data_IF_568293367067
#
_entry.id   IF_568293367067
#
_cell.length_a   1.000
_cell.length_b   1.000
_cell.length_c   1.000
_cell.angle_alpha   90.00
_cell.angle_beta   90.00
_cell.angle_gamma   90.00
#
_symmetry.space_group_name_H-M   'P 1'
#
loop_
_entity.id
_entity.type
_entity.pdbx_description
1 polymer ?
#
# COMPACT_ATOMS: atom_id res chain seq x y z
N UNK A 1 -7.34 -5.65 12.78
CA UNK A 1 -8.54 -6.37 11.92
C UNK A 1 -8.62 -5.86 10.71
N UNK A 2 -9.52 -6.66 9.56
CA UNK A 2 -10.21 -5.99 8.51
C UNK A 2 -10.52 -4.97 8.56
N UNK A 3 -11.98 -4.34 8.86
CA UNK A 3 -12.18 -3.17 9.47
C UNK A 3 -11.38 -1.87 9.33
N UNK A 4 -10.73 -2.06 10.34
CA UNK A 4 -9.59 -1.00 10.94
C UNK A 4 -8.30 -0.39 9.66
N UNK A 5 -8.17 -1.50 8.88
CA UNK A 5 -7.33 -2.08 7.73
C UNK A 5 -7.62 -0.78 6.85
N UNK A 6 -9.07 -1.24 6.46
CA UNK A 6 -9.62 -0.28 5.40
C UNK A 6 -9.96 1.37 6.07
N UNK A 7 -10.39 1.61 7.80
CA UNK A 7 -10.46 2.60 8.11
C UNK A 7 -9.22 3.76 7.86
N UNK A 8 -7.54 2.88 8.64
CA UNK A 8 -6.87 3.52 8.49
C UNK A 8 -6.45 3.93 6.68
N UNK A 9 -6.66 2.60 6.09
CA UNK A 9 -5.96 3.11 4.79
C UNK A 9 -7.29 4.47 3.85
N UNK A 10 -8.19 4.39 4.12
CA UNK A 10 -9.25 5.48 3.89
C UNK A 10 -8.77 6.85 4.41
N UNK A 11 -8.11 6.97 5.25
CA UNK A 11 -7.96 8.16 6.25
C UNK A 11 -6.79 8.23 5.80
N UNK A 12 -5.49 8.31 5.44
CA UNK A 12 -4.18 8.41 4.88
C UNK A 12 -4.47 8.58 3.05
N UNK A 13 -4.67 7.69 2.65
CA UNK A 13 -5.32 7.92 1.17
C UNK A 13 -6.91 8.32 1.06
N UNK A 14 -6.68 9.66 0.88
CA UNK A 14 -7.75 10.63 0.64
C UNK A 14 -8.66 10.76 -0.68
N UNK A 15 -7.26 11.00 -1.61
CA UNK A 15 -6.71 11.40 -2.75
C UNK A 15 -8.00 10.11 -4.25
N UNK A 16 -8.68 10.94 -4.68
CA UNK A 16 -8.96 9.52 -5.53
C UNK A 16 -7.68 9.37 -6.51
N UNK A 17 -7.07 10.44 -7.05
CA UNK A 17 -5.86 10.03 -8.12
C UNK A 17 -4.88 8.88 -7.37
N UNK A 18 -4.92 9.16 -6.23
CA UNK A 18 -3.84 7.90 -5.37
C UNK A 18 -4.23 7.21 -5.47
N UNK A 19 -5.82 6.51 -5.44
CA UNK A 19 -6.27 5.21 -5.34
C UNK A 19 -6.24 4.76 -6.48
N UNK A 20 -6.51 5.40 -7.72
CA UNK A 20 -6.64 5.00 -8.96
C UNK A 20 -4.62 4.82 -9.51
N UNK A 21 -3.83 5.85 -9.08
CA UNK A 21 -2.64 5.20 -9.25
C UNK A 21 -1.85 3.97 -9.04
N UNK A 22 -2.97 3.78 -7.56
CA UNK A 22 -2.02 2.28 -6.58
C UNK A 22 -2.55 1.35 -7.30
N UNK A 23 -4.09 1.25 -7.30
CA UNK A 23 -4.66 -0.19 -8.24
C UNK A 23 -4.18 0.15 -9.47
N UNK A 24 -4.31 0.63 -10.37
CA UNK A 24 -3.70 0.22 -11.42
C UNK A 24 -1.76 0.07 -11.23
N UNK A 25 -0.99 0.45 -10.67
CA UNK A 25 0.21 -0.19 -10.56
C UNK A 25 0.57 -1.11 -9.95
N UNK A 26 -0.40 -1.43 -8.74
CA UNK A 26 -0.38 -2.71 -7.93
C UNK A 26 -0.70 -3.97 -8.83
N UNK A 27 -1.87 -3.89 -9.94
CA UNK A 27 -2.31 -4.83 -10.72
C UNK A 27 -0.79 -5.08 -11.57
N UNK A 28 -0.38 -3.58 -12.14
CA UNK A 28 0.68 -4.25 -13.39
C UNK A 28 1.82 -4.78 -12.50
N UNK A 29 2.19 -4.61 -10.85
CA UNK A 29 3.53 -5.25 -10.92
C UNK A 29 2.65 -6.68 -10.05
N UNK A 30 1.41 -7.02 -9.54
CA UNK A 30 0.43 -8.51 -9.49
C UNK A 30 0.76 -9.10 -10.98
N UNK A 31 1.04 -8.19 -12.29
CA UNK A 31 0.64 -9.02 -13.78
C UNK A 31 2.20 -9.39 -13.98
N UNK A 32 3.25 -8.90 -13.01
CA UNK A 32 4.82 -9.07 -13.46
C UNK A 32 5.62 -10.09 -12.74
N UNK A 33 4.61 -9.80 -11.59
CA UNK A 33 5.16 -10.98 -10.38
C UNK A 33 4.97 -12.21 -10.90
N UNK A 34 3.41 -12.38 -11.26
CA UNK A 34 2.52 -13.90 -12.12
C UNK A 34 3.61 -13.82 -13.45
N UNK A 35 3.85 -12.96 -14.35
CA UNK A 35 4.47 -13.54 -15.01
C UNK A 35 6.15 -14.00 -15.07
N UNK A 36 6.95 -13.41 -13.98
CA UNK A 36 8.09 -13.87 -13.30
C UNK A 36 8.06 -15.00 -13.49
N UNK A 37 7.25 -15.52 -12.51
CA UNK A 37 6.63 -17.19 -11.98
C UNK A 37 6.68 -17.82 -13.08
N UNK A 38 5.69 -17.31 -14.40
CA UNK A 38 5.51 -18.16 -15.16
C UNK A 38 6.49 -18.41 -16.27
N UNK A 39 7.26 -17.79 -16.08
CA UNK A 39 8.81 -17.62 -16.85
C UNK A 39 9.57 -18.39 -16.28
N UNK A 40 9.88 -18.43 -14.83
CA UNK A 40 10.95 -19.45 -14.49
C UNK A 40 11.41 -20.75 -14.61
N UNK A 41 10.12 -21.74 -14.75
CA UNK A 41 10.41 -22.74 -14.82
C UNK A 41 10.60 -23.56 -16.45
N UNK A 42 10.33 -22.64 -17.15
CA UNK A 42 10.30 -22.95 -18.80
C UNK A 42 12.27 -22.12 -19.04
N UNK A 43 12.71 -21.25 -17.78
CA UNK A 43 13.59 -21.13 -18.07
C UNK A 43 14.92 -21.94 -17.59
N UNK A 44 14.74 -22.41 -15.94
CA UNK A 44 15.81 -23.21 -15.56
C UNK A 44 15.45 -24.95 -16.41
N UNK A 45 14.47 -25.23 -16.69
CA UNK A 45 14.21 -26.79 -16.77
C UNK A 45 14.30 -26.96 -18.33
N UNK A 46 14.08 -25.86 -19.29
CA UNK A 46 14.59 -26.10 -20.20
C UNK A 46 12.91 -26.59 -21.16
N UNK A 47 12.75 -26.50 -22.60
CA UNK A 47 11.43 -26.74 -23.41
C UNK A 47 10.76 -28.33 -23.12
N UNK A 48 11.49 -29.08 -22.36
CA UNK A 48 11.04 -30.74 -22.54
C UNK A 48 9.70 -30.74 -21.49
N UNK A 49 9.48 -30.05 -20.91
CA UNK A 49 8.72 -30.24 -20.53
C UNK A 49 7.36 -29.43 -20.29
N UNK A 50 6.40 -28.88 -21.80
CA UNK A 50 5.72 -27.87 -21.84
C UNK A 50 4.17 -27.97 -21.04
N UNK A 51 3.69 -29.21 -20.47
CA UNK A 51 2.44 -29.33 -20.18
C UNK A 51 2.54 -28.82 -18.85
N UNK A 52 4.00 -28.83 -17.61
CA UNK A 52 4.43 -28.84 -16.21
C UNK A 52 4.23 -27.16 -16.00
N UNK A 53 4.80 -26.48 -16.97
CA UNK A 53 4.96 -25.01 -16.68
C UNK A 53 4.38 -24.20 -16.01
N UNK A 54 2.83 -24.28 -15.72
CA UNK A 54 1.84 -23.36 -15.65
C UNK A 54 2.01 -24.12 -14.05
N UNK A 55 2.09 -24.94 -13.12
CA UNK A 55 1.62 -25.55 -12.01
C UNK A 55 2.14 -24.37 -11.08
N UNK A 56 3.37 -23.65 -11.05
CA UNK A 56 3.93 -23.00 -10.39
C UNK A 56 2.77 -21.61 -10.12
N UNK A 57 2.64 -21.31 -11.64
CA UNK A 57 1.78 -19.70 -11.85
C UNK A 57 0.43 -20.12 -11.02
N UNK A 58 -0.12 -21.30 -11.62
CA UNK A 58 -1.84 -21.29 -10.99
C UNK A 58 -1.48 -21.91 -9.70
N UNK A 59 -0.79 -22.37 -8.83
CA UNK A 59 -0.26 -22.47 -7.28
C UNK A 59 0.05 -21.19 -6.75
N UNK A 60 0.72 -20.55 -7.10
CA UNK A 60 1.04 -18.67 -6.43
C UNK A 60 -0.31 -18.06 -6.66
N UNK A 61 -0.98 -18.40 -7.71
CA UNK A 61 -2.12 -17.57 -8.32
C UNK A 61 -3.33 -17.97 -7.21
N UNK A 62 -3.25 -19.37 -7.18
CA UNK A 62 -4.24 -19.69 -5.87
C UNK A 62 -4.34 -19.38 -4.32
N UNK A 63 -2.34 -19.36 -4.59
CA UNK A 63 -1.93 -19.17 -2.99
C UNK A 63 -2.62 -17.43 -3.23
N UNK A 64 -2.14 -16.95 -3.85
CA UNK A 64 -2.78 -15.04 -3.45
C UNK A 64 -4.32 -15.13 -3.50
N UNK A 65 -5.16 -15.99 -4.25
CA UNK A 65 -6.71 -16.07 -4.44
C UNK A 65 -6.98 -16.29 -2.63
N UNK A 66 -6.32 -17.22 -2.05
CA UNK A 66 -6.96 -17.52 -0.88
C UNK A 66 -6.27 -16.44 0.60
N UNK A 67 -4.69 -16.06 0.15
CA UNK A 67 -4.24 -14.79 0.78
C UNK A 67 -5.21 -14.00 0.79
N UNK A 68 -5.98 -13.09 -0.10
CA UNK A 68 -6.82 -12.25 -0.27
C UNK A 68 -8.03 -12.22 0.52
N UNK A 69 -8.66 -13.43 -0.34
CA UNK A 69 -10.00 -13.93 0.72
C UNK A 69 -9.71 -14.12 2.07
N UNK A 70 -9.20 -14.37 2.62
CA UNK A 70 -8.54 -15.07 4.29
C UNK A 70 -8.39 -13.32 4.97
N UNK A 71 -7.36 -12.33 4.26
CA UNK A 71 -7.12 -11.62 4.57
C UNK A 71 -8.20 -10.41 4.66
N UNK A 72 -9.14 -10.49 3.36
CA UNK A 72 -10.96 -10.00 3.44
C UNK A 72 -11.42 -11.05 4.68
N UNK A 73 -11.09 -11.68 5.26
CA UNK A 73 -11.97 -12.29 6.18
C UNK A 73 -13.20 -12.75 5.04
N UNK A 74 -12.82 -13.30 4.67
CA UNK A 74 -14.11 -13.56 2.75
C UNK A 74 -14.93 -12.67 2.79
N UNK A 75 -14.86 -11.57 3.24
CA UNK A 75 -16.21 -10.67 2.46
C UNK A 75 -16.00 -10.47 1.13
N UNK A 76 -17.17 -10.21 0.07
CA UNK A 76 -17.50 -9.81 -0.86
C UNK A 76 -16.32 -9.31 -1.73
N UNK A 77 -15.43 -8.49 -1.34
CA UNK A 77 -14.51 -7.74 -2.02
C UNK A 77 -13.10 -8.64 -2.26
N UNK A 78 -12.95 -9.32 -1.31
CA UNK A 78 -12.29 -10.54 -1.59
C UNK A 78 -12.08 -11.57 -2.64
N UNK A 79 -13.67 -12.21 -2.45
CA UNK A 79 -13.80 -12.61 -3.85
C UNK A 79 -14.15 -12.24 -5.15
N UNK A 80 -14.68 -10.98 -4.75
CA UNK A 80 -14.83 -10.16 -6.38
C UNK A 80 -13.20 -9.85 -6.91
N UNK A 81 -12.22 -9.12 -6.17
CA UNK A 81 -11.11 -9.07 -6.39
C UNK A 81 -10.30 -10.53 -7.15
N UNK A 82 -10.04 -11.37 -6.13
CA UNK A 82 -9.59 -12.46 -6.34
C UNK A 82 -10.19 -13.25 -8.05
N UNK A 83 -11.70 -13.19 -8.38
CA UNK A 83 -12.14 -13.62 -9.46
C UNK A 83 -12.28 -12.79 -10.56
N UNK A 84 -11.88 -11.26 -10.30
CA UNK A 84 -12.17 -10.14 -11.16
C UNK A 84 -11.03 -9.84 -11.42
N UNK A 85 -10.05 -9.99 -11.07
CA UNK A 85 -8.92 -9.45 -11.24
C UNK A 85 -7.76 -10.55 -11.21
N UNK A 86 -7.77 -11.37 -10.24
CA UNK A 86 -6.64 -11.96 -9.97
C UNK A 86 -6.15 -13.20 -11.29
N UNK A 87 -7.43 -14.04 -11.58
CA UNK A 87 -7.72 -14.80 -12.51
C UNK A 87 -7.39 -14.72 -14.04
N UNK A 88 -7.94 -13.00 -14.02
CA UNK A 88 -7.63 -12.66 -15.52
C UNK A 88 -6.11 -12.32 -15.68
N UNK A 89 -5.33 -11.75 -14.78
CA UNK A 89 -4.40 -11.65 -14.73
C UNK A 89 -3.19 -12.54 -14.66
N UNK A 90 -3.72 -13.84 -13.81
CA UNK A 90 -2.92 -15.19 -14.17
C UNK A 90 -2.94 -15.49 -15.91
N UNK A 91 -3.95 -15.66 -16.58
CA UNK A 91 -4.33 -15.95 -17.75
C UNK A 91 -3.37 -14.88 -18.50
N UNK A 92 -3.47 -13.50 -18.75
CA UNK A 92 -2.79 -12.84 -19.24
C UNK A 92 -1.12 -13.03 -18.99
N UNK A 93 -0.91 -13.77 -17.61
CA UNK A 93 0.63 -13.68 -17.56
C UNK A 93 1.03 -14.60 -18.34
N UNK A 94 -0.16 -15.93 -18.16
CA UNK A 94 0.29 -17.43 -18.81
C UNK A 94 0.75 -16.73 -20.35
N UNK A 95 -0.03 -16.42 -20.77
CA UNK A 95 -0.14 -15.66 -22.57
C UNK A 95 1.04 -14.84 -22.63
N UNK A 96 1.58 -13.77 -22.03
CA UNK A 96 2.59 -13.26 -21.83
C UNK A 96 3.94 -13.86 -22.18
N UNK A 97 3.87 -14.91 -20.69
CA UNK A 97 4.70 -15.68 -20.75
C UNK A 97 5.11 -16.20 -21.54
N UNK A 98 4.51 -16.91 -22.28
CA UNK A 98 4.77 -17.88 -23.41
C UNK A 98 5.62 -17.08 -24.55
N UNK A 99 4.99 -16.03 -24.99
CA UNK A 99 5.46 -15.13 -25.92
C UNK A 99 7.00 -14.56 -25.38
N UNK A 100 7.02 -14.30 -24.06
CA UNK A 100 8.44 -13.69 -24.16
C UNK A 100 9.40 -14.66 -23.71
N UNK A 101 9.33 -15.70 -23.27
CA UNK A 101 10.33 -16.54 -22.82
C UNK A 101 10.37 -17.60 -24.60
N UNK A 102 10.10 -17.12 -25.69
CA UNK A 102 9.72 -17.76 -26.49
C UNK A 102 10.54 -17.12 -27.69
N UNK A 103 10.86 -15.65 -27.77
CA UNK A 103 11.15 -14.58 -28.26
C UNK A 103 12.60 -13.88 -27.48
N UNK A 104 12.65 -13.97 -26.32
CA UNK A 104 13.75 -13.15 -25.37
C UNK A 104 14.55 -14.33 -24.08
N UNK A 105 13.84 -15.67 -23.85
CA UNK A 105 14.30 -16.47 -23.05
C UNK A 105 14.74 -15.57 -21.80
N UNK A 106 15.73 -16.11 -21.48
CA UNK A 106 16.46 -15.05 -19.97
C UNK A 106 16.26 -14.03 -19.71
N UNK A 107 16.39 -13.17 -21.24
CA UNK A 107 16.24 -11.62 -20.66
C UNK A 107 14.41 -11.38 -20.42
N UNK A 108 13.80 -12.20 -20.55
CA UNK A 108 12.25 -11.90 -20.00
C UNK A 108 12.09 -11.91 -18.23
N UNK A 109 12.79 -12.73 -17.26
CA UNK A 109 13.25 -12.59 -16.17
C UNK A 109 13.42 -10.99 -16.49
N UNK A 110 14.40 -10.47 -16.61
CA UNK A 110 15.14 -8.89 -16.66
C UNK A 110 13.65 -7.94 -16.84
N UNK A 111 13.13 -8.47 -17.86
CA UNK A 111 11.87 -7.43 -18.14
C UNK A 111 10.79 -7.61 -17.06
N UNK A 112 10.61 -8.61 -16.63
CA UNK A 112 9.41 -8.96 -15.17
C UNK A 112 9.97 -8.34 -14.23
N UNK A 113 11.05 -7.93 -14.03
CA UNK A 113 12.01 -7.38 -12.69
C UNK A 113 11.75 -5.95 -13.20
N UNK A 114 12.33 -5.69 -14.39
CA UNK A 114 11.82 -4.21 -14.34
C UNK A 114 10.69 -3.29 -14.71
N UNK A 115 9.73 -4.40 -14.78
CA UNK A 115 8.10 -4.21 -14.43
C UNK A 115 8.00 -3.59 -12.84
N UNK A 116 8.48 -4.89 -12.24
CA UNK A 116 7.87 -5.12 -10.84
C UNK A 116 8.62 -3.96 -10.18
N UNK A 117 9.78 -3.17 -10.75
CA UNK A 117 10.84 -2.08 -9.97
C UNK A 117 10.03 -0.78 -10.11
N UNK A 118 9.42 -0.60 -11.39
CA UNK A 118 9.50 0.43 -12.08
C UNK A 118 7.76 0.91 -11.56
N UNK A 119 7.11 0.00 -11.82
CA UNK A 119 5.81 -0.37 -10.86
C UNK A 119 5.94 0.38 -9.64
N UNK A 120 6.76 -0.29 -8.46
CA UNK A 120 6.75 0.18 -7.54
C UNK A 120 7.46 1.43 -7.25
N UNK A 121 8.55 2.13 -7.87
CA UNK A 121 8.83 3.55 -7.99
C UNK A 121 7.80 4.04 -8.30
N UNK A 122 6.90 4.10 -9.55
CA UNK A 122 5.80 5.11 -9.50
C UNK A 122 5.05 4.94 -8.44
N UNK A 123 4.48 3.99 -7.63
CA UNK A 123 3.93 3.97 -6.76
C UNK A 123 4.45 4.77 -5.58
N UNK A 124 5.61 4.91 -5.28
CA UNK A 124 6.66 5.99 -4.23
C UNK A 124 6.36 7.10 -4.97
N UNK A 125 6.69 7.58 -6.18
CA UNK A 125 6.20 9.02 -6.46
C UNK A 125 5.07 9.22 -6.69
N UNK A 126 3.44 8.47 -6.54
CA UNK A 126 2.24 8.60 -6.53
C UNK A 126 2.22 9.28 -5.19
N UNK A 127 2.76 8.63 -4.14
CA UNK A 127 2.74 9.43 -2.60
C UNK A 127 3.17 10.86 -2.50
N UNK A 128 4.41 10.99 -3.38
CA UNK A 128 5.01 12.20 -3.30
C UNK A 128 4.05 13.61 -3.82
N UNK A 129 3.17 12.88 -4.86
CA UNK A 129 2.47 13.76 -5.80
C UNK A 129 1.40 14.09 -5.62
N UNK A 130 0.69 13.33 -4.65
CA UNK A 130 -0.87 13.38 -4.58
C UNK A 130 -0.88 13.36 -2.70
N UNK A 131 -0.02 13.06 -1.99
CA UNK A 131 -0.40 12.98 -0.74
C UNK A 131 0.63 14.69 -0.52
N UNK A 132 -0.33 15.64 0.84
CA UNK A 132 0.68 15.92 1.39
C UNK A 132 0.99 16.01 2.92
N UNK A 133 1.07 14.62 3.11
CA UNK A 133 1.02 14.22 4.74
C UNK A 133 2.14 13.14 4.31
N UNK A 134 2.75 12.42 5.08
CA UNK A 134 3.47 10.98 5.91
C UNK A 134 3.14 10.28 5.00
N UNK A 135 3.52 9.24 4.45
CA UNK A 135 2.91 7.44 3.78
C UNK A 135 3.03 7.00 5.03
N UNK A 136 2.09 6.43 5.67
CA UNK A 136 1.70 5.48 6.74
C UNK A 136 3.35 4.65 7.15
N UNK A 137 3.62 4.66 7.66
CA UNK A 137 4.64 3.47 8.19
C UNK A 137 3.94 2.07 7.65
N UNK A 138 5.14 1.54 6.48
CA UNK A 138 5.14 0.29 5.55
C UNK A 138 4.61 -0.73 6.25
N UNK A 139 3.62 -0.99 7.39
CA UNK A 139 3.40 -2.40 7.57
C UNK A 139 3.61 -3.19 6.60
N UNK A 140 4.19 -3.97 7.51
CA UNK A 140 4.46 -5.77 6.29
C UNK A 140 3.88 -6.61 6.41
N UNK A 141 2.62 -6.29 5.71
CA UNK A 141 1.31 -6.99 5.22
C UNK A 141 1.18 -6.14 4.30
N UNK A 142 1.72 -5.05 3.64
CA UNK A 142 1.55 -3.87 2.86
C UNK A 142 1.20 -4.26 1.47
N UNK A 143 2.92 -4.88 0.90
CA UNK A 143 2.72 -5.19 -0.34
C UNK A 143 1.72 -6.06 -1.69
N UNK A 144 1.23 -7.35 -0.31
CA UNK A 144 0.61 -8.58 -0.97
C UNK A 144 -1.24 -8.40 -0.36
N UNK A 145 -1.08 -7.47 0.62
CA UNK A 145 -2.83 -6.76 0.71
C UNK A 145 -2.71 -5.47 -0.01
N UNK A 146 -2.20 -4.49 -0.68
CA UNK A 146 -3.04 -3.39 -0.88
C UNK A 146 -3.32 -3.23 -2.21
N UNK A 147 -3.10 -4.82 -3.21
CA UNK A 147 -4.28 -4.60 -4.30
C UNK A 147 -5.90 -4.64 -3.77
N UNK A 148 -5.77 -5.84 -2.92
CA UNK A 148 -7.23 -6.19 -2.41
C UNK A 148 -7.89 -4.69 -1.74
N UNK A 149 -7.25 -4.40 -0.66
CA UNK A 149 -7.28 -2.90 -0.15
C UNK A 149 -7.90 -1.49 -0.87
N UNK A 150 -6.97 -1.72 -1.62
CA UNK A 150 -7.20 -0.43 -2.84
C UNK A 150 -8.77 -1.01 -3.67
N UNK A 151 -8.71 -2.29 -4.20
CA UNK A 151 -10.09 -2.59 -4.39
C UNK A 151 -11.54 -2.36 -3.76
N UNK A 152 -11.17 -2.69 -2.31
CA UNK A 152 -12.08 -2.66 -1.25
C UNK A 152 -12.37 -1.06 -1.26
N UNK A 153 -11.18 0.26 -1.19
CA UNK A 153 -11.63 1.81 -1.15
C UNK A 153 -12.41 1.79 -2.33
N UNK A 154 -11.88 1.39 -3.44
CA UNK A 154 -12.78 1.67 -4.56
C UNK A 154 -14.16 1.12 -4.54
N UNK A 155 -14.73 0.35 -4.29
CA UNK A 155 -15.79 -0.17 -3.77
C UNK A 155 -16.77 0.56 -3.07
N UNK A 156 -15.83 1.11 -2.23
CA UNK A 156 -16.56 1.95 -0.69
C UNK A 156 -16.81 3.40 -1.60
N UNK A 157 -16.03 3.71 -2.04
CA UNK A 157 -16.31 5.10 -2.73
C UNK A 157 -17.58 5.12 -4.03
N UNK A 158 -17.53 3.87 -4.46
CA UNK A 158 -19.13 4.06 -5.55
C UNK A 158 -19.90 3.61 -4.84
N UNK A 159 -19.90 2.38 -3.90
CA UNK A 159 -21.07 1.96 -2.92
C UNK A 159 -20.76 2.21 -1.69
N UNK A 160 -20.99 3.38 -0.87
CA UNK A 160 -20.76 3.87 0.51
C UNK A 160 -21.97 3.23 1.31
N UNK A 161 -20.33 2.20 2.31
CA UNK A 161 -21.13 1.59 3.66
C UNK A 161 -21.14 2.65 3.98
N UNK A 162 -22.29 3.16 5.02
CA UNK A 162 -22.70 4.12 6.03
C UNK A 162 -21.62 3.58 7.38
N UNK A 163 -21.79 2.37 8.13
CA UNK A 163 -21.15 1.81 8.88
C UNK A 163 -19.48 1.79 8.80
N UNK A 164 -18.70 1.74 7.75
CA UNK A 164 -17.62 2.23 7.76
C UNK A 164 -17.49 3.55 7.89
N UNK A 165 -17.94 4.69 6.80
CA UNK A 165 -17.82 6.04 6.66
C UNK A 165 -17.89 6.82 8.03
N UNK A 166 -18.65 6.11 8.97
CA UNK A 166 -19.16 6.17 10.23
C UNK A 166 -17.68 6.21 10.93
N UNK A 167 -17.41 4.90 10.44
CA UNK A 167 -15.75 4.87 11.70
C UNK A 167 -14.58 5.47 10.81
N UNK A 168 -14.75 5.55 9.74
CA UNK A 168 -14.05 7.17 9.11
C UNK A 168 -13.95 7.95 9.64
N UNK A 169 -14.69 9.01 9.95
CA UNK A 169 -15.48 9.91 10.15
C UNK A 169 -14.80 9.89 11.49
N UNK A 170 -15.30 9.33 13.05
CA UNK A 170 -15.09 9.32 13.85
C UNK A 170 -13.42 9.00 14.24
N UNK A 171 -12.65 7.96 13.41
CA UNK A 171 -11.32 8.04 13.26
C UNK A 171 -10.61 9.59 12.79
N UNK A 172 -10.94 10.19 11.95
CA UNK A 172 -10.69 11.44 11.91
C UNK A 172 -10.41 12.29 12.36
N UNK A 173 -11.51 12.54 12.68
CA UNK A 173 -11.87 13.43 14.24
C UNK A 173 -11.35 13.16 15.21
N UNK A 174 -10.85 11.81 15.57
CA UNK A 174 -9.82 12.07 16.99
C UNK A 174 -8.37 11.96 16.45
N UNK A 175 -8.26 11.61 15.48
CA UNK A 175 -6.87 12.65 14.78
C UNK A 175 -6.51 13.93 15.02
N UNK A 176 -7.49 15.16 14.82
CA UNK A 176 -7.49 16.17 14.98
C UNK A 176 -7.51 16.80 15.78
N UNK A 177 -7.98 16.23 17.41
CA UNK A 177 -8.14 16.42 18.49
C UNK A 177 -6.83 16.39 19.04
N UNK A 178 -5.90 15.41 18.76
CA UNK A 178 -4.90 15.00 18.84
C UNK A 178 -4.02 15.36 18.55
N UNK A 179 -3.51 16.27 17.22
CA UNK A 179 -2.74 16.82 16.81
C UNK A 179 -3.08 18.79 17.65
N UNK A 180 -4.02 18.89 17.91
CA UNK A 180 -4.05 20.49 18.54
C UNK A 180 -3.95 20.36 19.70
N UNK A 181 -4.36 19.30 20.41
CA UNK A 181 -3.59 19.47 22.00
C UNK A 181 -2.01 19.25 22.36
N UNK A 182 -1.51 18.20 21.04
CA UNK A 182 0.04 18.40 21.27
C UNK A 182 0.70 19.65 20.97
N UNK A 183 -0.06 20.38 19.48
CA UNK A 183 -0.02 21.69 19.13
C UNK A 183 0.04 22.87 20.64
N UNK A 184 -0.66 22.83 21.25
CA UNK A 184 -1.58 24.08 22.26
C UNK A 184 -0.14 23.45 23.43
N UNK A 185 0.13 21.93 24.05
CA UNK A 185 0.77 21.58 24.78
C UNK A 185 2.73 21.93 24.51
N UNK A 186 2.82 22.35 23.63
CA UNK A 186 4.14 22.20 22.93
C UNK A 186 4.64 24.15 22.71
N UNK A 187 3.23 24.97 23.09
CA UNK A 187 3.41 26.24 22.47
C UNK A 187 3.44 26.43 24.46
N UNK A 188 2.56 26.24 25.07
CA UNK A 188 2.75 25.95 27.01
C UNK A 188 4.04 25.90 27.18
N UNK A 189 4.66 24.90 26.72
CA UNK A 189 5.95 24.83 27.53
C UNK A 189 7.08 25.82 26.63
N UNK A 190 6.68 26.27 25.53
CA UNK A 190 8.09 27.38 25.12
C UNK A 190 7.47 28.43 26.19
N UNK A 191 6.01 28.90 26.26
CA UNK A 191 6.60 30.14 26.96
C UNK A 191 6.66 29.96 28.50
N UNK A 192 6.75 28.95 29.06
CA UNK A 192 7.17 28.74 30.24
C UNK A 192 8.93 28.89 30.47
N UNK A 193 9.14 28.64 29.68
CA UNK A 193 10.82 28.63 29.28
C UNK A 193 11.34 29.93 29.09
N UNK A 194 10.67 30.60 28.84
CA UNK A 194 11.07 32.40 28.53
C UNK A 194 10.48 33.01 29.73
N UNK A 195 9.96 32.61 30.51
CA UNK A 195 9.02 33.33 31.68
C UNK A 195 10.35 32.98 32.77
N UNK A 196 10.89 31.82 32.61
CA UNK A 196 12.22 31.33 33.57
C UNK A 196 13.44 31.67 33.47
N UNK A 197 13.42 32.81 32.42
CA UNK A 197 14.48 33.26 31.71
C UNK A 197 15.01 34.59 32.26
N UNK A 198 13.51 35.30 32.24
CA UNK A 198 13.91 36.72 32.44
C UNK A 198 13.45 36.31 33.74
N UNK A 199 12.90 36.15 35.20
CA UNK A 199 12.91 36.10 36.54
C UNK A 199 14.30 36.11 36.58
N UNK A 200 15.14 35.00 36.46
CA UNK A 200 16.70 34.70 36.68
C UNK A 200 17.72 36.36 36.13
N UNK A 201 16.80 36.94 35.61
CA UNK A 201 18.34 37.99 34.94
C UNK A 201 17.90 39.13 35.85
N UNK A 202 16.55 39.51 36.62
CA UNK A 202 16.20 40.34 37.90
C UNK A 202 16.98 40.66 39.10
N UNK A 203 17.18 39.39 39.49
CA UNK A 203 17.71 38.52 40.94
C UNK A 203 19.39 39.02 40.77
N UNK A 204 20.58 39.06 39.54
CA UNK A 204 21.67 39.21 39.71
C UNK A 204 22.30 40.70 39.86
N UNK A 205 20.93 41.62 39.67
CA UNK A 205 21.77 42.77 39.73
C UNK A 205 21.46 43.87 40.92
N UNK A 206 21.40 43.23 42.22
CA UNK A 206 21.01 43.74 43.45
C UNK A 206 22.27 43.39 44.58
N UNK A 207 22.94 42.55 44.08
CA UNK A 207 24.27 41.90 44.90
C UNK A 207 25.88 43.09 44.84
N UNK A 208 25.83 44.03 44.50
CA UNK A 208 27.25 44.86 44.37
C UNK A 208 26.61 46.23 44.88
N UNK A 209 27.15 46.70 45.88
CA UNK A 209 27.10 47.43 46.57
C UNK A 209 27.35 47.55 48.02
N UNK A 210 28.68 47.33 48.95
CA UNK A 210 28.59 47.47 50.03
C UNK A 210 30.05 47.48 50.53
#
# INVERSE_FOLDING_TARGET
TWPRCIVYHLIYHNSIQLHANHLFLLHVYQLGLLTLVACLPSICLGTLYTAYYCVPLYVASLALCMFEILFARGTVYGWTHSMLVVLPLTAAAQYISEIMVEQWNYIAILICLGVIVVSLLLQVLGHVLYEEFQAPPANSHGFLAAPVLEWTCLWLRVFPDTNIWTLVKRARDSHTTTDERESETGKNSKNGKNNWSSANSTNSASRGGG
#
